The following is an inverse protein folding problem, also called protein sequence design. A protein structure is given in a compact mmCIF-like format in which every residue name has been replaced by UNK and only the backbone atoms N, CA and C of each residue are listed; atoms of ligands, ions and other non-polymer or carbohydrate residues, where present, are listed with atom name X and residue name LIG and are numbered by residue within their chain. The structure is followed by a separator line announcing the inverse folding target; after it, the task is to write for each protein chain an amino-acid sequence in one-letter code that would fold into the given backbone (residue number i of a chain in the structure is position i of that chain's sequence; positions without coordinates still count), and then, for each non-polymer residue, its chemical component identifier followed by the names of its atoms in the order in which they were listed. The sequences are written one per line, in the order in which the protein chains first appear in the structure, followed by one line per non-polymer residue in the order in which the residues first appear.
data_IF_460348882821
#
_entry.id   IF_460348882821
#
_cell.length_a   1.000
_cell.length_b   1.000
_cell.length_c   1.000
_cell.angle_alpha   90.00
_cell.angle_beta   90.00
_cell.angle_gamma   90.00
#
_symmetry.space_group_name_H-M   'P 1'
#
loop_
_entity.id
_entity.type
_entity.pdbx_description
1 polymer ?
#
# COMPACT_ATOMS: atom_id res chain seq x y z
N UNK A 1 14.00 -6.44 -15.34
CA UNK A 1 13.03 -5.47 -14.32
C UNK A 1 13.83 -4.47 -13.94
N UNK A 2 12.77 -3.25 -14.15
CA UNK A 2 13.75 -1.93 -14.10
C UNK A 2 13.99 -1.07 -12.58
N UNK A 3 12.67 -1.66 -12.00
CA UNK A 3 12.78 -1.10 -10.37
C UNK A 3 11.57 -1.35 -9.83
N UNK A 4 11.55 -1.55 -8.33
CA UNK A 4 10.72 -1.53 -7.29
C UNK A 4 9.73 -0.50 -7.77
N UNK A 5 8.65 -0.62 -8.33
CA UNK A 5 7.30 0.30 -8.88
C UNK A 5 6.52 0.80 -8.00
N UNK A 6 6.09 -0.57 -7.25
CA UNK A 6 5.74 -0.19 -5.74
C UNK A 6 5.65 -0.83 -4.46
N UNK A 7 5.50 -0.73 -3.25
CA UNK A 7 5.34 -2.05 -2.30
C UNK A 7 4.09 -1.78 -1.57
N UNK A 8 3.29 -2.58 -1.07
CA UNK A 8 1.95 -2.34 -0.76
C UNK A 8 2.09 -3.41 0.44
N UNK A 9 1.80 -2.51 1.79
CA UNK A 9 1.47 -2.71 2.69
C UNK A 9 -0.06 -3.07 3.40
N UNK A 10 -0.53 -3.67 3.94
CA UNK A 10 -1.52 -3.93 4.71
C UNK A 10 -1.45 -3.50 6.32
N UNK A 11 -2.41 -2.22 6.34
CA UNK A 11 -2.19 -2.03 7.64
C UNK A 11 -3.87 -1.94 8.29
N UNK A 12 -3.95 -2.12 9.43
CA UNK A 12 -5.10 -2.30 10.21
C UNK A 12 -5.80 -0.43 10.66
N UNK A 13 -5.14 0.40 10.40
CA UNK A 13 -5.51 1.60 10.84
C UNK A 13 -4.95 2.39 9.78
N UNK A 14 -5.20 2.75 8.48
CA UNK A 14 -4.94 3.68 7.44
C UNK A 14 -4.12 5.15 8.53
N UNK A 15 -5.37 5.72 8.82
CA UNK A 15 -4.68 7.20 9.55
C UNK A 15 -3.77 7.26 10.28
N UNK A 16 -4.17 6.03 11.34
CA UNK A 16 -2.43 5.76 12.10
C UNK A 16 -1.21 5.62 11.37
N UNK A 17 -1.33 4.56 10.56
CA UNK A 17 -0.17 4.08 10.03
C UNK A 17 0.17 5.42 8.78
N UNK A 18 -0.06 6.02 8.00
CA UNK A 18 -0.37 7.24 7.42
C UNK A 18 0.45 8.00 8.44
N UNK A 19 0.08 8.83 9.64
CA UNK A 19 1.08 9.54 10.61
C UNK A 19 2.43 8.76 10.70
N UNK A 20 2.42 7.56 11.25
CA UNK A 20 3.54 7.38 10.93
C UNK A 20 4.66 6.51 10.42
N UNK A 21 4.25 6.46 8.49
CA UNK A 21 4.99 6.54 7.52
C UNK A 21 5.54 8.10 6.88
N UNK A 22 4.25 8.66 7.70
CA UNK A 22 5.13 10.45 7.18
C UNK A 22 5.95 10.79 8.21
N UNK A 23 6.14 10.29 9.23
CA UNK A 23 7.08 10.38 9.72
C UNK A 23 8.77 9.62 9.63
N UNK A 24 8.23 8.24 9.49
CA UNK A 24 9.42 7.59 9.26
C UNK A 24 9.75 7.75 7.91
N UNK A 25 9.49 8.31 6.65
CA UNK A 25 9.67 8.62 5.65
C UNK A 25 10.33 9.93 5.49
N UNK A 26 9.68 10.89 6.31
CA UNK A 26 10.14 12.36 6.53
C UNK A 26 9.39 13.27 5.02
N UNK A 27 8.22 12.41 4.65
CA UNK A 27 7.72 12.29 3.41
C UNK A 27 5.84 12.56 3.54
N UNK A 28 5.01 13.23 2.93
CA UNK A 28 3.92 13.52 3.21
C UNK A 28 3.24 12.48 2.63
N UNK A 29 2.05 11.65 2.96
CA UNK A 29 1.30 11.10 2.07
C UNK A 29 0.45 12.09 0.80
N UNK A 30 1.19 12.25 -0.55
CA UNK A 30 0.58 13.01 -1.54
C UNK A 30 -0.83 12.53 -1.85
N UNK A 31 -1.51 11.47 -1.54
CA UNK A 31 -2.67 10.99 -1.87
C UNK A 31 -3.37 9.62 -1.34
N UNK A 32 -4.47 10.10 -0.82
CA UNK A 32 -5.61 8.62 -0.66
C UNK A 32 -6.61 8.59 -1.75
N UNK A 33 -6.54 7.09 -1.96
CA UNK A 33 -7.89 6.65 -2.85
C UNK A 33 -8.47 5.90 -2.57
N UNK A 34 -9.85 5.44 -2.87
CA UNK A 34 -11.03 4.00 -2.16
C UNK A 34 -11.03 3.27 -3.49
N UNK A 35 -10.89 2.33 -3.33
CA UNK A 35 -11.23 1.63 -4.65
C UNK A 35 -12.12 0.11 -4.18
N UNK A 36 -13.67 1.06 -4.55
CA UNK A 36 -14.70 -0.38 -3.90
C UNK A 36 -14.68 -1.19 -4.61
N UNK A 37 -14.02 -1.36 -5.42
CA UNK A 37 -14.19 -3.13 -6.44
C UNK A 37 -12.85 -4.15 -5.41
N UNK A 38 -12.30 -3.37 -5.47
CA UNK A 38 -10.63 -3.96 -4.76
C UNK A 38 -11.74 -3.91 -2.77
N UNK A 39 -12.54 -3.14 -2.67
CA UNK A 39 -12.69 -3.17 -0.81
C UNK A 39 -11.28 -2.81 -0.40
N UNK A 40 -10.64 -1.44 -0.50
CA UNK A 40 -9.72 -1.00 0.11
C UNK A 40 -9.60 0.49 -0.28
N UNK A 41 -8.64 1.00 0.83
CA UNK A 41 -8.03 2.64 1.35
C UNK A 41 -7.15 2.60 0.63
N UNK A 42 -6.70 3.50 0.59
CA UNK A 42 -5.08 3.23 -0.08
C UNK A 42 -4.51 4.62 0.10
N UNK A 43 -3.22 4.67 0.85
CA UNK A 43 -2.34 5.76 1.13
C UNK A 43 -1.16 6.35 0.38
N UNK A 44 -0.70 6.66 -0.42
CA UNK A 44 0.23 6.88 -1.61
C UNK A 44 1.32 7.79 -0.66
N UNK A 45 2.81 6.93 -0.62
CA UNK A 45 4.17 7.62 -0.59
C UNK A 45 4.80 7.93 -1.32
N UNK A 46 5.97 8.52 -1.84
CA UNK A 46 6.84 8.44 -2.67
C UNK A 46 8.01 8.84 -2.09
N UNK A 47 8.48 7.56 -2.62
CA UNK A 47 10.38 7.42 -2.07
C UNK A 47 11.08 6.95 -3.47
N UNK A 48 11.64 7.81 -3.78
CA UNK A 48 12.74 7.98 -5.22
C UNK A 48 11.84 7.89 -5.98
N UNK A 49 11.99 6.56 -6.40
CA UNK A 49 11.33 6.35 -7.65
C UNK A 49 10.20 5.00 -7.78
N UNK A 50 10.02 4.95 -5.98
CA UNK A 50 9.21 3.66 -5.46
C UNK A 50 8.40 4.30 -4.85
N UNK A 51 6.69 3.61 -5.15
CA UNK A 51 5.62 4.10 -4.24
C UNK A 51 5.68 3.48 -2.97
N UNK A 52 4.98 3.87 -1.87
CA UNK A 52 5.23 3.22 -1.04
C UNK A 52 3.62 3.63 -0.47
N UNK A 53 2.33 2.17 -0.80
CA UNK A 53 1.20 2.06 -0.78
C UNK A 53 0.78 1.43 0.38
N UNK A 54 0.04 1.98 1.53
CA UNK A 54 -0.90 1.55 3.07
C UNK A 54 -1.99 1.22 2.71
N UNK A 55 -2.42 0.12 2.86
CA UNK A 55 -3.14 -0.88 2.34
C UNK A 55 -4.27 -0.96 3.45
N UNK A 56 -5.59 -0.43 3.64
CA UNK A 56 -6.34 -0.53 4.30
C UNK A 56 -7.88 -1.37 3.83
N UNK A 57 -8.26 -2.25 4.52
CA UNK A 57 -9.61 -3.08 3.83
C UNK A 57 -11.13 -2.49 4.16
N UNK A 58 -11.83 -2.15 3.15
CA UNK A 58 -13.35 -1.45 3.38
C UNK A 58 -14.06 -2.33 3.59
N UNK A 59 -13.96 -3.77 3.78
CA UNK A 59 -14.73 -4.72 3.78
C UNK A 59 -14.21 -6.26 4.22
N UNK A 60 -14.32 -6.79 5.30
CA UNK A 60 -13.38 -7.83 5.56
C UNK A 60 -13.50 -9.30 4.47
N UNK A 61 -14.58 -8.98 3.75
CA UNK A 61 -14.26 -9.68 2.55
C UNK A 61 -13.60 -9.87 1.59
N UNK A 62 -12.68 -8.66 1.22
CA UNK A 62 -11.98 -8.30 0.10
C UNK A 62 -10.54 -9.18 0.73
N UNK A 63 -9.67 -9.10 -0.28
CA UNK A 63 -8.24 -9.68 0.01
C UNK A 63 -7.19 -8.95 0.68
N UNK A 64 -7.39 -7.76 1.15
CA UNK A 64 -6.70 -7.28 2.13
C UNK A 64 -7.26 -7.49 3.43
N UNK A 65 -8.77 -7.50 3.69
CA UNK A 65 -9.48 -7.70 4.92
C UNK A 65 -8.71 -9.54 5.26
N UNK A 66 -8.69 -10.46 4.22
CA UNK A 66 -8.56 -11.90 4.28
C UNK A 66 -6.85 -11.84 4.64
N UNK A 67 -6.01 -10.89 4.44
CA UNK A 67 -4.50 -11.21 4.53
C UNK A 67 -4.28 -10.62 5.71
N UNK A 68 -5.16 -9.81 6.24
CA UNK A 68 -5.03 -9.10 7.32
C UNK A 68 -5.49 -9.96 8.68
N UNK A 69 -6.34 -10.52 8.01
CA UNK A 69 -7.06 -11.48 8.94
C UNK A 69 -6.27 -12.93 9.82
N UNK A 70 -5.22 -13.34 8.60
CA UNK A 70 -4.43 -14.47 8.53
C UNK A 70 -3.01 -14.08 9.26
N UNK A 71 -2.50 -12.71 8.48
CA UNK A 71 -1.22 -12.38 8.25
C UNK A 71 -0.83 -11.47 9.40
N UNK A 72 -2.12 -10.44 9.91
CA UNK A 72 -1.91 -9.65 10.53
C UNK A 72 -1.62 -8.26 9.41
N UNK A 73 -0.81 -7.50 10.10
CA UNK A 73 -0.08 -6.16 8.99
C UNK A 73 0.69 -6.83 9.02
N UNK A 74 1.66 -6.13 7.41
CA UNK A 74 2.44 -6.18 7.15
C UNK A 74 2.49 -6.31 5.46
N UNK A 75 3.87 -6.59 4.77
CA UNK A 75 4.09 -6.45 3.56
C UNK A 75 3.10 -7.33 2.76
N UNK A 76 2.09 -6.96 1.90
CA UNK A 76 1.38 -7.72 0.91
C UNK A 76 1.87 -8.19 -0.42
N UNK A 77 2.03 -7.06 -0.70
CA UNK A 77 2.95 -6.90 -2.73
C UNK A 77 3.78 -6.34 -2.80
N UNK A 78 4.91 -6.27 -3.82
CA UNK A 78 6.00 -5.95 -4.36
C UNK A 78 5.54 -5.80 -5.79
N UNK A 79 5.23 -4.56 -6.48
CA UNK A 79 5.63 -4.41 -7.95
C UNK A 79 7.13 -4.26 -8.51
N UNK A 80 7.24 -4.76 -9.49
CA UNK A 80 8.21 -4.26 -10.60
C UNK A 80 8.16 -3.64 -11.59
N UNK A 81 8.76 -2.80 -11.99
CA UNK A 81 8.80 -1.80 -13.43
C UNK A 81 9.86 -3.27 -14.17
N UNK A 82 9.26 -3.76 -15.59
CA UNK A 82 9.95 -4.41 -16.24
C UNK A 82 9.48 -3.98 -17.61
N UNK A 83 10.64 -4.19 -18.17
CA UNK A 83 11.00 -3.06 -19.79
C UNK A 83 10.12 -4.32 -20.56
N UNK A 84 9.65 -3.85 -21.63
CA UNK A 84 8.77 -4.37 -22.41
C UNK A 84 9.36 -4.84 -23.49
N UNK A 85 9.24 -6.45 -23.41
CA UNK A 85 9.92 -7.63 -24.21
C UNK A 85 9.53 -7.99 -25.39
N UNK A 86 8.14 -7.31 -25.98
CA UNK A 86 7.20 -7.75 -27.23
C UNK A 86 8.33 -6.94 -28.32
#
# INVERSE_FOLDING_TARGET
MQKVEHIGIAVKNLEASKKLFESLLNTPCYKIESVESEMVSTAFFKVGDTKIELLETTNPEGAIGKFIEKRGEGLHHIAYEVADIH
#
